data_IF_834719387201
#
_entry.id   IF_834719387201
#
_cell.length_a   1.000
_cell.length_b   1.000
_cell.length_c   1.000
_cell.angle_alpha   90.00
_cell.angle_beta   90.00
_cell.angle_gamma   90.00
#
_symmetry.space_group_name_H-M   'P 1'
#
loop_
_entity.id
_entity.type
_entity.pdbx_description
1 polymer ?
#
# COMPACT_ATOMS: atom_id res chain seq x y z
N UNK A 1 11.62 5.83 -7.55
CA UNK A 1 11.60 5.06 -5.95
C UNK A 1 11.53 5.64 -4.94
N UNK A 2 10.39 6.07 -4.03
CA UNK A 2 10.20 7.28 -3.31
C UNK A 2 9.90 6.28 -1.74
N UNK A 3 10.98 6.78 -1.02
CA UNK A 3 11.10 6.22 0.41
C UNK A 3 10.05 7.23 1.53
N UNK A 4 9.44 6.48 2.03
CA UNK A 4 8.78 7.33 2.96
C UNK A 4 9.47 7.29 4.24
N UNK A 5 9.42 8.73 4.77
CA UNK A 5 10.17 8.98 5.39
C UNK A 5 9.67 8.84 6.74
N UNK A 6 10.34 8.72 8.51
CA UNK A 6 9.77 8.69 9.43
C UNK A 6 9.23 6.91 9.69
N UNK A 7 8.90 5.77 8.87
CA UNK A 7 8.61 4.65 8.84
C UNK A 7 9.52 4.31 9.81
N UNK A 8 8.84 3.19 10.95
CA UNK A 8 9.85 2.01 11.17
C UNK A 8 9.56 0.61 10.58
N UNK A 9 10.65 0.44 10.43
CA UNK A 9 11.00 -0.66 9.24
C UNK A 9 11.39 -2.21 10.34
N UNK A 10 10.92 -3.05 10.38
CA UNK A 10 11.34 -4.35 11.18
C UNK A 10 12.58 -5.27 10.08
N UNK A 11 13.25 -5.45 10.58
CA UNK A 11 14.98 -5.76 10.32
C UNK A 11 14.87 -7.54 10.92
N UNK A 12 13.80 -7.94 11.46
CA UNK A 12 13.71 -9.62 12.11
C UNK A 12 14.41 -9.22 13.42
N UNK A 13 14.27 -10.61 14.11
CA UNK A 13 14.37 -10.52 15.53
C UNK A 13 14.38 -9.40 16.56
N UNK A 14 13.11 -8.49 16.34
CA UNK A 14 12.94 -7.91 17.51
C UNK A 14 13.55 -6.04 17.17
N UNK A 15 14.36 -6.23 15.52
CA UNK A 15 15.20 -4.91 15.36
C UNK A 15 13.99 -3.92 14.28
N UNK A 16 13.87 -2.72 14.88
CA UNK A 16 13.94 -1.99 13.84
C UNK A 16 14.41 -0.76 13.63
N UNK A 17 14.32 -0.19 12.84
CA UNK A 17 15.08 1.24 12.06
C UNK A 17 13.93 1.85 11.36
N UNK A 18 14.48 3.43 11.67
CA UNK A 18 13.92 4.58 10.80
C UNK A 18 14.25 4.40 9.67
N UNK A 19 13.21 4.33 8.34
CA UNK A 19 13.45 4.26 6.91
C UNK A 19 14.77 5.09 6.74
N UNK A 20 13.95 6.75 6.88
CA UNK A 20 15.25 7.70 6.76
C UNK A 20 16.02 7.73 7.29
N UNK A 21 16.65 6.78 8.03
CA UNK A 21 18.31 6.49 9.18
C UNK A 21 19.07 5.53 8.16
N UNK A 22 18.27 4.02 7.11
CA UNK A 22 18.82 3.52 6.14
C UNK A 22 19.09 3.96 5.28
N UNK A 23 20.96 3.82 4.71
CA UNK A 23 21.08 4.59 4.09
C UNK A 23 21.93 2.92 2.96
N UNK A 24 21.44 2.37 2.72
CA UNK A 24 22.26 0.92 2.46
C UNK A 24 21.26 -0.25 2.40
N UNK A 25 20.92 -0.98 1.45
CA UNK A 25 20.74 -2.41 1.93
C UNK A 25 21.60 -3.31 0.81
N UNK A 26 22.08 -4.39 1.44
CA UNK A 26 23.16 -5.40 0.83
C UNK A 26 23.09 -6.90 1.13
N UNK A 27 22.76 -7.70 -0.15
CA UNK A 27 21.82 -8.89 0.20
C UNK A 27 23.85 -9.77 0.63
N UNK A 28 23.42 -10.41 1.98
CA UNK A 28 24.45 -11.74 2.20
C UNK A 28 24.45 -12.91 1.42
N UNK A 29 25.58 -12.64 0.14
CA UNK A 29 25.57 -13.80 -0.39
C UNK A 29 26.79 -15.27 0.08
N UNK A 30 27.69 -14.61 0.62
CA UNK A 30 28.44 -15.58 1.32
C UNK A 30 28.57 -15.84 2.75
N UNK A 31 28.63 -16.97 3.20
CA UNK A 31 28.92 -17.52 4.93
C UNK A 31 27.24 -16.97 5.33
N UNK A 32 26.31 -17.27 4.52
CA UNK A 32 25.20 -16.98 5.39
C UNK A 32 24.60 -18.58 6.12
N UNK A 33 24.72 -17.63 7.22
CA UNK A 33 24.43 -18.32 8.58
C UNK A 33 23.15 -18.15 8.87
N UNK A 34 22.16 -19.00 10.06
CA UNK A 34 20.70 -18.69 10.22
C UNK A 34 20.33 -17.84 10.45
N UNK A 35 19.64 -17.05 9.55
CA UNK A 35 18.63 -15.62 9.90
C UNK A 35 19.52 -14.58 9.36
N UNK A 36 20.55 -14.66 8.77
CA UNK A 36 21.28 -13.77 7.82
C UNK A 36 20.99 -13.30 6.75
N UNK A 37 20.55 -12.28 6.36
CA UNK A 37 19.75 -12.58 4.82
C UNK A 37 20.49 -10.86 3.94
N UNK A 38 20.12 -9.93 5.15
CA UNK A 38 20.63 -8.67 4.40
C UNK A 38 21.59 -7.89 4.68
N UNK A 39 22.68 -6.96 4.80
CA UNK A 39 23.29 -6.07 6.04
C UNK A 39 22.61 -4.64 5.81
N UNK A 40 22.63 -4.22 6.80
CA UNK A 40 21.53 -2.72 6.22
C UNK A 40 22.48 -1.97 7.13
N UNK A 41 23.19 -0.57 5.70
CA UNK A 41 23.53 0.13 6.83
C UNK A 41 23.00 1.79 7.01
N UNK A 42 23.55 2.02 7.96
CA UNK A 42 22.75 3.15 9.31
C UNK A 42 23.32 4.22 9.24
N UNK A 43 22.71 5.21 8.90
CA UNK A 43 23.65 6.77 9.49
C UNK A 43 23.93 6.64 10.43
N UNK A 44 25.13 7.20 10.54
CA UNK A 44 25.93 7.14 11.67
C UNK A 44 26.36 6.11 12.70
N UNK A 45 26.60 4.99 12.05
CA UNK A 45 26.85 3.57 12.63
C UNK A 45 27.83 3.18 11.21
N UNK A 46 28.88 2.37 12.02
CA UNK A 46 30.09 2.07 11.73
C UNK A 46 29.78 0.64 10.82
N UNK A 47 29.33 0.20 11.37
CA UNK A 47 29.05 -1.74 11.69
C UNK A 47 27.62 -1.97 10.53
N UNK A 48 27.28 -2.81 9.77
CA UNK A 48 26.07 -2.81 9.31
C UNK A 48 25.03 -3.65 10.24
N UNK A 49 23.98 -3.40 10.01
CA UNK A 49 23.01 -4.45 10.94
C UNK A 49 22.70 -5.26 10.37
N UNK A 50 22.81 -6.67 10.62
CA UNK A 50 22.57 -8.33 9.98
C UNK A 50 21.19 -8.07 10.35
N UNK A 51 20.43 -7.98 9.23
CA UNK A 51 19.04 -8.12 8.95
C UNK A 51 18.46 -10.03 8.94
N UNK A 52 17.52 -10.42 9.26
CA UNK A 52 17.26 -11.94 8.97
C UNK A 52 15.87 -11.86 7.66
N UNK A 53 15.50 -11.00 6.98
CA UNK A 53 15.07 -10.32 6.10
C UNK A 53 15.52 -9.92 4.72
N UNK A 54 15.27 -10.39 3.59
CA UNK A 54 15.87 -9.67 2.01
C UNK A 54 15.69 -8.69 2.02
N UNK A 55 16.80 -7.53 1.58
CA UNK A 55 16.39 -6.72 1.06
C UNK A 55 15.07 -5.88 -0.07
N UNK A 56 14.74 -7.63 -0.60
CA UNK A 56 13.28 -6.87 -1.45
C UNK A 56 12.40 -6.23 -0.08
N UNK A 57 12.06 -7.35 0.93
CA UNK A 57 10.92 -7.02 1.88
C UNK A 57 11.42 -5.88 2.68
N UNK A 58 12.47 -5.49 3.01
CA UNK A 58 13.09 -4.04 3.84
C UNK A 58 12.95 -3.41 2.78
N UNK A 59 12.52 -2.87 1.66
CA UNK A 59 12.72 -1.95 0.33
C UNK A 59 11.09 -2.06 0.26
N UNK A 60 10.28 -2.97 0.43
CA UNK A 60 8.64 -2.79 0.85
C UNK A 60 8.27 -2.27 1.97
N UNK A 61 8.99 -2.99 3.07
CA UNK A 61 8.65 -2.05 4.14
C UNK A 61 8.25 -0.46 4.56
N UNK A 62 9.92 0.10 3.49
CA UNK A 62 10.48 1.39 3.53
C UNK A 62 9.61 2.13 2.93
N UNK A 63 8.35 1.71 2.04
CA UNK A 63 7.42 2.40 1.51
C UNK A 63 7.87 2.18 -0.31
N UNK A 64 9.17 1.43 -0.46
CA UNK A 64 9.65 1.55 -2.01
C UNK A 64 8.82 1.14 -3.02
N UNK A 65 8.02 0.24 -2.63
CA UNK A 65 6.90 -0.68 -3.29
C UNK A 65 5.63 0.42 -2.84
N UNK A 66 5.13 1.09 -3.65
CA UNK A 66 4.03 1.67 -3.16
C UNK A 66 2.82 1.67 -3.22
N UNK A 67 2.50 1.04 -2.04
CA UNK A 67 1.18 0.88 -1.37
C UNK A 67 -0.14 1.81 -1.84
N UNK A 68 0.29 2.73 -1.73
CA UNK A 68 -0.67 4.19 -2.03
C UNK A 68 -0.96 4.27 -3.65
N UNK A 69 0.40 4.16 -4.15
CA UNK A 69 0.31 3.96 -5.50
C UNK A 69 -0.49 3.32 -6.48
N UNK A 70 -0.48 1.80 -5.66
CA UNK A 70 -1.21 0.57 -6.45
C UNK A 70 -2.98 0.80 -5.47
N UNK A 71 -2.51 1.54 -4.60
CA UNK A 71 -4.63 1.58 -4.47
C UNK A 71 -4.66 3.06 -5.13
N UNK A 72 -4.06 3.77 -5.21
CA UNK A 72 -4.44 4.63 -6.69
C UNK A 72 -4.70 4.51 -7.95
N UNK A 73 -3.85 3.50 -8.30
CA UNK A 73 -3.98 2.88 -9.52
C UNK A 73 -5.33 1.95 -9.83
N UNK A 74 -5.55 1.03 -8.58
CA UNK A 74 -7.20 0.29 -8.18
C UNK A 74 -7.90 1.12 -8.35
N UNK A 75 -7.59 1.85 -7.77
CA UNK A 75 -9.14 3.41 -7.76
C UNK A 75 -9.39 3.56 -8.91
N UNK A 76 -8.22 4.29 -9.81
CA UNK A 76 -8.75 4.67 -11.26
C UNK A 76 -9.12 3.76 -12.23
N UNK A 77 -8.46 2.23 -12.11
CA UNK A 77 -9.13 1.18 -13.14
C UNK A 77 -10.81 0.87 -12.79
N UNK A 78 -10.59 0.88 -11.21
CA UNK A 78 -12.61 0.57 -10.57
C UNK A 78 -13.27 1.81 -11.32
N UNK A 79 -12.74 2.76 -11.31
CA UNK A 79 -13.39 4.14 -11.85
C UNK A 79 -13.55 4.06 -13.48
N UNK A 80 -12.35 3.18 -14.31
CA UNK A 80 -12.92 2.95 -15.41
C UNK A 80 -13.78 2.19 -15.95
N UNK A 81 -14.11 1.19 -15.20
CA UNK A 81 -14.39 -0.32 -15.37
C UNK A 81 -16.14 0.48 -14.87
N UNK A 82 -16.39 1.59 -14.07
CA UNK A 82 -17.64 1.79 -13.71
C UNK A 82 -18.41 2.63 -15.13
N UNK A 83 -16.99 3.83 -15.85
CA UNK A 83 -17.21 4.34 -16.87
C UNK A 83 -17.89 3.26 -18.07
N UNK A 84 -17.67 2.47 -18.33
CA UNK A 84 -17.75 1.81 -19.57
C UNK A 84 -19.09 0.66 -19.18
N UNK A 85 -19.16 0.06 -17.57
CA UNK A 85 -20.71 -0.05 -17.10
C UNK A 85 -21.77 0.40 -17.87
N UNK A 86 -21.64 2.42 -17.04
CA UNK A 86 -22.12 2.77 -17.95
C UNK A 86 -22.53 3.60 -19.67
N UNK A 87 -21.68 3.00 -20.22
CA UNK A 87 -21.90 3.14 -21.88
C UNK A 87 -22.70 1.70 -22.10
N UNK A 88 -22.85 0.85 -21.52
CA UNK A 88 -23.74 -0.65 -21.51
C UNK A 88 -24.86 -0.30 -21.91
N UNK A 89 -25.60 -0.82 -23.59
CA UNK A 89 -26.68 -0.28 -23.65
C UNK A 89 -28.09 -0.98 -22.99
N UNK A 90 -29.16 -0.52 -22.94
CA UNK A 90 -30.18 -1.19 -22.55
C UNK A 90 -30.53 -2.75 -22.34
N UNK A 91 -30.26 -3.07 -23.82
CA UNK A 91 -30.34 -4.55 -24.40
C UNK A 91 -29.39 -5.27 -24.14
N UNK A 92 -28.22 -4.76 -23.79
CA UNK A 92 -26.95 -5.61 -23.50
C UNK A 92 -27.23 -5.94 -21.70
N UNK A 93 -27.44 -4.89 -20.86
CA UNK A 93 -27.81 -4.95 -19.70
C UNK A 93 -28.54 -6.07 -19.46
N UNK A 94 -29.57 -5.89 -19.66
CA UNK A 94 -30.85 -7.14 -19.93
C UNK A 94 -30.29 -8.49 -20.29
N UNK A 95 -29.93 -8.56 -21.32
CA UNK A 95 -29.26 -9.91 -21.67
C UNK A 95 -27.95 -10.37 -20.73
N UNK A 96 -27.09 -9.45 -19.91
CA UNK A 96 -26.03 -10.07 -19.27
C UNK A 96 -27.01 -10.41 -17.36
N UNK A 97 -28.42 -9.88 -17.25
CA UNK A 97 -29.26 -10.17 -16.24
C UNK A 97 -29.72 -11.55 -16.33
N UNK A 98 -30.32 -11.65 -17.30
CA UNK A 98 -31.09 -12.83 -18.09
C UNK A 98 -30.36 -14.18 -18.03
N UNK A 99 -29.82 -13.68 -18.76
CA UNK A 99 -28.35 -15.15 -19.01
C UNK A 99 -27.06 -15.32 -18.38
N UNK A 100 -26.94 -14.48 -17.49
CA UNK A 100 -25.53 -14.62 -16.78
C UNK A 100 -25.71 -14.09 -15.55
N UNK A 101 -26.70 -13.93 -15.37
CA UNK A 101 -27.28 -13.48 -13.54
C UNK A 101 -26.55 -11.69 -13.24
N UNK A 102 -25.73 -10.91 -14.20
CA UNK A 102 -24.99 -10.20 -13.56
C UNK A 102 -25.62 -8.97 -13.96
N UNK A 103 -25.82 -8.13 -12.55
CA UNK A 103 -26.74 -7.21 -12.42
C UNK A 103 -25.47 -5.89 -12.32
N UNK A 104 -25.64 -5.18 -13.29
CA UNK A 104 -24.69 -4.06 -13.76
C UNK A 104 -25.17 -3.24 -12.59
N UNK A 105 -26.62 -2.62 -12.60
CA UNK A 105 -26.84 -1.79 -11.60
C UNK A 105 -26.33 -1.67 -10.13
N UNK A 106 -26.44 -3.28 -10.07
CA UNK A 106 -25.86 -3.59 -8.57
C UNK A 106 -24.37 -3.68 -8.03
N UNK A 107 -23.82 -3.46 -9.07
CA UNK A 107 -22.30 -4.01 -9.21
C UNK A 107 -21.96 -2.36 -9.31
N UNK A 108 -22.59 -1.78 -10.18
CA UNK A 108 -21.99 0.11 -10.46
C UNK A 108 -22.09 0.63 -8.53
N UNK A 109 -23.66 0.17 -8.13
CA UNK A 109 -23.91 0.94 -6.65
C UNK A 109 -22.69 0.21 -5.41
N UNK A 110 -22.56 -1.08 -5.84
CA UNK A 110 -21.40 -1.66 -4.24
C UNK A 110 -19.59 -1.45 -4.87
N UNK A 111 -19.37 -0.96 -5.70
CA UNK A 111 -17.96 -0.05 -6.61
C UNK A 111 -18.47 1.03 -6.41
N UNK A 112 -19.22 2.04 -6.12
CA UNK A 112 -18.76 3.35 -6.27
C UNK A 112 -19.19 3.59 -4.65
N UNK A 113 -19.74 2.78 -3.65
CA UNK A 113 -19.57 2.99 -2.30
C UNK A 113 -18.42 2.57 -1.55
N UNK A 114 -17.17 1.42 -2.60
CA UNK A 114 -16.14 1.41 -2.18
C UNK A 114 -15.28 2.83 -2.40
N UNK A 115 -15.61 2.88 -3.69
CA UNK A 115 -14.66 4.19 -3.96
C UNK A 115 -14.85 5.52 -3.03
N UNK A 116 -16.23 5.35 -2.24
CA UNK A 116 -16.36 6.79 -1.59
C UNK A 116 -15.34 6.98 -0.28
N UNK A 117 -14.91 7.82 -0.37
CA UNK A 117 -13.77 8.03 1.23
C UNK A 117 -14.26 7.70 2.31
N UNK A 118 -13.71 7.53 3.29
CA UNK A 118 -14.14 7.68 4.50
C UNK A 118 -14.08 9.23 5.09
N UNK A 119 -15.32 9.58 5.04
CA UNK A 119 -15.47 10.93 5.62
C UNK A 119 -14.47 11.50 6.33
N UNK A 120 -13.93 12.25 6.43
CA UNK A 120 -12.26 13.23 7.35
C UNK A 120 -13.66 13.33 8.09
N UNK A 121 -13.11 13.06 10.01
CA UNK A 121 -13.48 13.64 10.72
C UNK A 121 -13.78 14.99 10.98
N UNK A 122 -15.03 15.57 10.97
CA UNK A 122 -14.99 17.41 10.81
C UNK A 122 -13.96 17.68 11.83
N UNK A 123 -13.15 18.47 11.47
CA UNK A 123 -11.95 19.34 12.49
C UNK A 123 -12.98 19.30 13.88
N UNK A 124 -12.96 19.18 14.58
CA UNK A 124 -13.16 19.62 16.09
C UNK A 124 -12.80 21.09 16.02
N UNK A 125 -13.20 21.96 16.15
CA UNK A 125 -13.12 23.42 16.42
C UNK A 125 -12.15 23.29 17.94
N UNK A 126 -10.98 23.86 17.56
CA UNK A 126 -10.52 23.56 19.07
C UNK A 126 -11.24 24.42 20.06
N UNK A 127 -11.71 25.47 19.75
CA UNK A 127 -12.43 26.39 20.73
C UNK A 127 -13.71 25.97 21.56
N UNK A 128 -13.98 25.00 21.43
CA UNK A 128 -14.80 24.95 23.14
C UNK A 128 -13.76 23.92 24.14
N UNK A 129 -12.90 23.71 24.60
CA UNK A 129 -12.05 23.62 24.81
C UNK A 129 -11.82 24.62 26.07
N UNK A 130 -12.11 25.96 26.51
CA UNK A 130 -12.12 26.98 26.91
C UNK A 130 -12.67 27.70 27.65
N UNK A 131 -14.10 27.24 27.69
CA UNK A 131 -15.30 27.97 28.07
C UNK A 131 -15.53 27.04 29.39
#
# INVERSE_FOLDING_TARGET
>A
MEIKRDRMVFLGYGKYWRSDAIVGLMPIEDERGPGRRTNVFVAGRAEPIVASRTEESILEDMGATDEAFQIQALREAVRELLTAFHEFSPVLRRALLAEHHFDVEKWEQRLGEILRAPSAPEPVQQNELFD
#
